data_IF_056622599672
#
_entry.id   IF_056622599672
#
_cell.length_a   1.000
_cell.length_b   1.000
_cell.length_c   1.000
_cell.angle_alpha   90.00
_cell.angle_beta   90.00
_cell.angle_gamma   90.00
#
_symmetry.space_group_name_H-M   'P 1'
#
loop_
_entity.id
_entity.type
_entity.pdbx_description
1 polymer ?
#
# COMPACT_ATOMS: atom_id res chain seq x y z
N UNK A 1 -9.18 -11.41 -14.67
CA UNK A 1 -8.17 -11.03 -14.14
C UNK A 1 -7.55 -11.03 -14.88
N UNK A 2 -6.83 -10.48 -16.00
CA UNK A 2 -5.84 -10.00 -17.07
C UNK A 2 -4.12 -10.13 -16.08
N UNK A 3 -3.21 -10.54 -16.73
CA UNK A 3 -1.68 -10.55 -15.98
C UNK A 3 -1.59 -11.18 -14.21
N UNK A 4 -2.91 -11.71 -13.82
CA UNK A 4 -2.42 -12.41 -13.09
C UNK A 4 -1.70 -14.17 -13.00
N UNK A 5 -0.62 -13.79 -11.47
CA UNK A 5 0.38 -15.66 -11.73
C UNK A 5 0.41 -16.37 -10.04
N UNK A 6 0.95 -17.04 -10.45
CA UNK A 6 1.30 -17.78 -9.13
C UNK A 6 2.19 -17.16 -8.17
N UNK A 7 2.80 -15.88 -8.68
CA UNK A 7 3.71 -15.42 -7.87
C UNK A 7 3.46 -14.06 -7.67
N UNK A 8 2.35 -14.00 -7.60
CA UNK A 8 1.31 -12.82 -6.66
C UNK A 8 1.15 -13.30 -5.04
N UNK A 9 1.69 -12.03 -4.48
CA UNK A 9 1.57 -12.59 -2.95
C UNK A 9 0.10 -12.20 -2.37
N UNK A 10 -0.21 -11.11 -2.55
CA UNK A 10 -1.61 -10.96 -2.58
C UNK A 10 -3.01 -11.67 -2.54
N UNK A 11 -3.83 -12.36 -2.04
CA UNK A 11 -4.47 -12.85 -2.10
C UNK A 11 -6.06 -12.72 -3.20
N UNK A 12 -6.48 -14.31 -3.44
CA UNK A 12 -7.12 -13.67 -4.95
C UNK A 12 -8.28 -13.26 -4.13
N UNK A 13 -8.81 -13.42 -3.40
CA UNK A 13 -10.51 -12.47 -2.21
C UNK A 13 -10.09 -11.45 -2.01
N UNK A 14 -8.79 -10.71 -1.82
CA UNK A 14 -8.86 -9.00 -1.77
C UNK A 14 -8.88 -8.90 -3.27
N UNK A 15 -8.16 -9.42 -4.23
CA UNK A 15 -7.78 -8.82 -5.26
C UNK A 15 -9.09 -8.57 -6.24
N UNK A 16 -10.04 -9.51 -5.97
CA UNK A 16 -11.46 -9.54 -6.44
C UNK A 16 -12.37 -8.51 -5.67
N UNK A 17 -11.98 -7.95 -5.12
CA UNK A 17 -12.53 -6.86 -4.12
C UNK A 17 -12.26 -5.97 -4.39
N UNK A 18 -11.06 -5.32 -4.77
CA UNK A 18 -10.52 -3.95 -5.43
C UNK A 18 -10.55 -4.30 -6.23
N UNK A 19 -10.90 -4.90 -7.43
CA UNK A 19 -11.39 -4.99 -8.76
C UNK A 19 -12.54 -4.48 -9.20
N UNK A 20 -13.24 -4.75 -7.86
CA UNK A 20 -14.72 -4.85 -7.91
C UNK A 20 -15.38 -2.94 -7.61
N UNK A 21 -13.96 -2.21 -7.10
CA UNK A 21 -14.11 -1.26 -6.49
C UNK A 21 -13.80 -0.18 -7.81
N UNK A 22 -13.50 -1.04 -8.77
CA UNK A 22 -12.81 0.09 -10.00
C UNK A 22 -13.85 0.67 -10.61
N UNK A 23 -13.77 2.08 -11.33
CA UNK A 23 -14.28 2.87 -12.09
C UNK A 23 -13.28 3.16 -12.81
N UNK A 24 -14.02 3.95 -13.93
CA UNK A 24 -13.23 4.35 -14.94
C UNK A 24 -12.28 5.46 -14.69
N UNK A 25 -12.44 6.50 -13.70
CA UNK A 25 -11.47 7.26 -13.02
C UNK A 25 -11.24 7.39 -11.72
N UNK A 26 -10.68 5.66 -11.47
CA UNK A 26 -10.52 5.34 -9.89
C UNK A 26 -8.80 5.99 -9.95
N UNK A 27 -8.75 6.41 -9.13
CA UNK A 27 -7.21 6.62 -9.02
C UNK A 27 -6.40 6.04 -7.68
N UNK A 28 -5.47 4.99 -8.09
CA UNK A 28 -4.96 4.17 -7.19
C UNK A 28 -3.47 4.17 -6.90
N UNK A 29 -3.47 4.26 -5.35
CA UNK A 29 -1.70 4.19 -5.05
C UNK A 29 -1.29 2.49 -4.41
N UNK A 30 -0.20 2.52 -4.94
CA UNK A 30 0.04 1.02 -4.29
C UNK A 30 1.40 1.56 -3.33
N UNK A 31 1.74 1.10 -2.42
CA UNK A 31 2.94 0.97 -1.54
C UNK A 31 3.75 -0.55 -1.85
N UNK A 32 4.48 -0.89 -2.64
CA UNK A 32 4.74 -1.84 -3.02
C UNK A 32 4.95 -2.11 -4.30
N UNK A 33 6.09 -2.81 -5.30
CA UNK A 33 6.11 -3.22 -6.57
C UNK A 33 6.58 -4.46 -6.17
N UNK A 34 5.84 -5.46 -7.37
CA UNK A 34 6.24 -6.48 -7.39
C UNK A 34 5.12 -7.26 -8.60
N UNK A 35 5.17 -8.65 -8.65
CA UNK A 35 4.51 -9.26 -9.86
C UNK A 35 2.96 -8.72 -9.94
N UNK A 36 2.45 -8.12 -9.12
CA UNK A 36 1.14 -8.05 -9.00
C UNK A 36 0.66 -6.06 -9.81
N UNK A 37 2.08 -5.43 -9.84
CA UNK A 37 1.89 -4.38 -10.26
C UNK A 37 1.61 -4.28 -11.89
N UNK A 38 1.90 -5.08 -12.65
CA UNK A 38 1.18 -4.78 -13.99
C UNK A 38 -0.20 -4.92 -14.12
N UNK A 39 -0.79 -6.02 -12.65
CA UNK A 39 -2.63 -6.30 -13.29
C UNK A 39 -2.91 -5.34 -12.70
N UNK A 40 -2.43 -4.41 -11.67
CA UNK A 40 -2.88 -3.37 -10.95
C UNK A 40 -3.42 -2.18 -11.84
N UNK A 41 -1.67 -1.65 -12.42
CA UNK A 41 -1.87 -0.98 -13.39
C UNK A 41 -2.71 -0.86 -14.89
N UNK A 42 -2.60 -2.46 -15.44
CA UNK A 42 -3.36 -2.40 -17.23
C UNK A 42 -5.03 -2.50 -16.43
N UNK A 43 -5.31 -2.75 -15.26
CA UNK A 43 -6.40 -3.06 -14.89
C UNK A 43 -7.33 -2.11 -14.24
N UNK A 44 -6.73 -1.10 -13.62
CA UNK A 44 -7.25 0.72 -13.30
C UNK A 44 -6.94 1.22 -14.64
N UNK A 45 -7.32 1.24 -15.64
CA UNK A 45 -7.23 2.11 -16.46
C UNK A 45 -5.90 2.65 -16.47
N UNK A 46 -4.36 2.51 -16.15
CA UNK A 46 -3.07 2.90 -15.88
C UNK A 46 -3.48 4.01 -15.16
N UNK A 47 -4.22 4.46 -14.50
CA UNK A 47 -4.27 5.26 -13.36
C UNK A 47 -3.61 4.49 -11.93
N UNK A 48 -2.59 4.50 -11.97
CA UNK A 48 -2.09 3.33 -10.56
C UNK A 48 -0.64 3.98 -10.32
N UNK A 49 -0.38 4.67 -9.20
CA UNK A 49 1.17 4.85 -8.82
C UNK A 49 1.39 3.97 -7.66
N UNK A 50 2.39 3.70 -8.03
CA UNK A 50 2.99 2.84 -7.39
C UNK A 50 4.49 3.55 -5.95
N UNK A 51 4.80 2.86 -4.88
CA UNK A 51 5.94 3.44 -3.76
C UNK A 51 6.68 2.52 -3.53
N UNK A 52 8.03 2.17 -3.76
CA UNK A 52 8.85 1.21 -3.20
C UNK A 52 10.12 1.80 -3.40
N UNK A 53 11.37 0.76 -2.43
CA UNK A 53 12.55 1.23 -1.95
C UNK A 53 13.49 0.18 -2.37
N UNK A 54 13.12 -0.61 -3.27
CA UNK A 54 14.18 -1.65 -3.73
C UNK A 54 14.04 -1.46 -5.50
N UNK A 55 15.24 -1.75 -5.92
CA UNK A 55 15.55 -1.55 -6.90
C UNK A 55 15.28 -2.61 -8.06
N UNK A 56 15.43 -3.86 -7.54
CA UNK A 56 14.91 -4.98 -8.12
C UNK A 56 13.44 -4.88 -8.76
N UNK A 57 12.62 -4.21 -7.69
CA UNK A 57 11.14 -4.41 -8.23
C UNK A 57 11.09 -3.38 -8.45
N UNK A 58 11.35 -2.47 -8.86
CA UNK A 58 11.49 -1.32 -9.75
C UNK A 58 11.97 -1.33 -11.28
N UNK A 59 13.28 -2.35 -11.30
CA UNK A 59 13.50 -2.76 -12.65
C UNK A 59 12.45 -3.98 -12.94
N UNK A 60 12.00 -5.00 -12.37
CA UNK A 60 11.29 -6.01 -12.73
C UNK A 60 10.06 -5.42 -13.85
N UNK A 61 9.51 -3.90 -13.29
CA UNK A 61 8.37 -3.60 -13.76
C UNK A 61 8.48 -2.43 -14.59
N UNK A 62 9.50 -1.49 -15.13
CA UNK A 62 9.48 -0.66 -15.56
C UNK A 62 9.23 -0.87 -17.03
N UNK A 63 9.58 -2.12 -17.49
CA UNK A 63 9.37 -1.94 -19.21
C UNK A 63 7.36 -2.06 -19.22
N UNK A 64 6.60 -2.61 -18.39
CA UNK A 64 5.68 -2.40 -18.44
C UNK A 64 4.42 -0.96 -17.70
N UNK A 65 5.48 -0.35 -16.48
CA UNK A 65 4.83 0.62 -15.89
C UNK A 65 5.62 1.97 -16.09
N UNK A 66 5.12 3.18 -16.69
CA UNK A 66 6.06 4.38 -16.98
C UNK A 66 7.02 4.83 -15.09
N UNK A 67 8.13 5.37 -15.53
CA UNK A 67 8.86 5.84 -14.04
C UNK A 67 7.86 6.78 -14.15
N UNK A 68 7.47 7.73 -14.11
CA UNK A 68 6.47 8.73 -13.70
C UNK A 68 5.40 8.20 -12.70
N UNK A 69 4.57 6.79 -12.95
CA UNK A 69 4.14 6.48 -12.24
C UNK A 69 4.53 5.59 -10.76
N UNK A 70 6.39 5.19 -10.91
CA UNK A 70 6.97 5.14 -10.21
C UNK A 70 7.70 5.96 -8.88
N UNK A 71 7.52 5.93 -7.54
CA UNK A 71 8.11 6.74 -6.53
C UNK A 71 9.05 5.80 -5.76
N UNK A 72 10.78 6.52 -6.35
CA UNK A 72 11.24 5.63 -5.10
C UNK A 72 11.16 6.66 -4.03
N UNK A 73 11.22 5.30 -2.72
CA UNK A 73 10.93 6.31 -1.32
C UNK A 73 12.26 5.34 -0.56
N UNK A 74 13.47 5.94 0.46
CA UNK A 74 13.88 4.99 1.31
C UNK A 74 13.16 5.13 2.56
N UNK A 75 12.66 3.77 3.45
CA UNK A 75 12.01 4.21 4.49
C UNK A 75 12.83 4.08 5.31
N UNK A 76 13.05 4.72 6.44
CA UNK A 76 14.15 5.02 7.68
C UNK A 76 13.35 4.56 8.88
N UNK A 77 12.61 4.02 8.33
CA UNK A 77 11.92 3.02 9.82
C UNK A 77 12.22 1.57 9.71
N UNK A 78 11.99 1.18 11.08
CA UNK A 78 12.31 -0.63 11.40
C UNK A 78 10.93 -0.96 12.20
N UNK A 79 10.66 -2.15 11.92
CA UNK A 79 9.44 -3.04 12.62
C UNK A 79 10.05 -2.83 14.09
N UNK A 80 11.17 -2.93 14.70
CA UNK A 80 11.90 -2.85 15.55
C UNK A 80 10.96 -1.10 16.41
N UNK A 81 12.27 0.03 15.34
CA UNK A 81 11.59 1.08 16.01
C UNK A 81 10.46 1.75 16.13
N UNK A 82 9.53 1.40 15.12
CA UNK A 82 8.31 2.10 14.47
C UNK A 82 6.81 2.14 15.63
N UNK A 83 7.13 0.97 16.41
CA UNK A 83 6.13 1.16 17.19
C UNK A 83 6.29 2.30 18.89
N UNK A 84 7.99 3.14 18.77
CA UNK A 84 8.25 3.56 19.90
C UNK A 84 8.31 4.86 19.54
N UNK A 85 7.76 5.23 18.32
CA UNK A 85 7.55 6.76 17.52
C UNK A 85 6.61 7.41 18.27
N UNK A 86 6.85 8.70 18.47
CA UNK A 86 5.42 9.36 18.75
C UNK A 86 5.31 10.14 17.70
N UNK A 87 3.89 10.63 17.88
CA UNK A 87 3.02 11.33 16.82
C UNK A 87 3.73 12.29 15.83
N UNK A 88 4.51 13.28 16.77
CA UNK A 88 5.44 13.90 16.11
C UNK A 88 6.62 14.04 15.69
N UNK A 89 7.02 13.02 15.65
CA UNK A 89 8.24 12.15 14.90
C UNK A 89 7.65 11.37 13.54
N UNK A 90 6.42 10.80 13.64
CA UNK A 90 5.87 10.01 12.57
C UNK A 90 5.64 11.36 11.42
N UNK A 91 4.96 12.73 12.25
CA UNK A 91 4.98 13.67 11.30
C UNK A 91 5.87 14.13 10.69
N UNK A 92 7.31 13.85 11.17
CA UNK A 92 8.43 14.46 10.50
C UNK A 92 8.85 14.04 9.22
N UNK A 93 8.02 12.37 8.91
CA UNK A 93 8.24 11.69 7.66
C UNK A 93 7.90 12.65 6.61
N UNK A 94 8.57 13.52 5.28
CA UNK A 94 8.16 14.07 4.44
C UNK A 94 7.51 13.14 3.53
N UNK A 95 5.76 13.18 2.60
CA UNK A 95 5.73 12.67 1.66
C UNK A 95 6.00 13.29 0.32
N UNK A 96 6.74 12.68 -0.55
CA UNK A 96 7.11 12.98 -1.90
C UNK A 96 5.92 13.92 -2.84
N UNK A 97 6.86 15.06 -2.94
CA UNK A 97 5.72 15.84 -3.69
C UNK A 97 4.59 15.61 -4.89
N UNK A 98 5.29 14.37 -5.30
CA UNK A 98 4.72 13.58 -6.62
C UNK A 98 3.29 13.28 -6.22
N UNK A 99 3.25 12.22 -5.18
CA UNK A 99 2.21 11.89 -4.02
C UNK A 99 0.98 13.14 -3.52
N UNK A 100 1.99 14.31 -3.16
CA UNK A 100 0.86 15.64 -2.98
C UNK A 100 0.23 16.01 -3.77
N UNK A 101 0.74 16.41 -4.88
CA UNK A 101 0.44 16.39 -6.28
C UNK A 101 -0.85 15.38 -6.98
N UNK A 102 -0.74 14.51 -6.65
CA UNK A 102 -1.81 13.15 -7.03
C UNK A 102 -2.78 12.74 -6.12
N UNK A 103 -3.04 12.95 -4.85
CA UNK A 103 -3.51 12.64 -4.30
C UNK A 103 -4.49 14.01 -4.25
N UNK A 104 -6.22 13.80 -3.86
CA UNK A 104 -6.32 12.24 -2.93
C UNK A 104 -6.63 11.13 -4.13
N UNK A 105 -6.34 9.99 -3.34
CA UNK A 105 -6.37 8.67 -3.50
C UNK A 105 -7.97 7.93 -3.62
N UNK A 106 -8.44 7.33 -4.70
CA UNK A 106 -9.79 6.59 -4.40
C UNK A 106 -9.29 4.92 -3.66
N UNK A 107 -8.43 4.63 -4.15
CA UNK A 107 -7.73 3.01 -3.55
C UNK A 107 -6.38 3.49 -3.18
N UNK A 108 -6.04 2.73 -2.08
CA UNK A 108 -4.82 2.55 -1.34
C UNK A 108 -4.60 1.11 -1.25
N UNK A 109 -3.21 0.37 -1.81
CA UNK A 109 -3.07 -0.52 -1.14
C UNK A 109 -1.64 -0.15 -0.33
N UNK A 110 -1.70 -1.18 0.96
CA UNK A 110 -0.32 -1.13 1.50
C UNK A 110 0.21 -2.60 1.90
N UNK A 111 0.81 -2.72 0.66
CA UNK A 111 1.50 -4.43 0.22
C UNK A 111 2.94 -4.43 0.45
N UNK A 112 3.47 -2.62 0.86
CA UNK A 112 4.74 -2.51 0.64
C UNK A 112 5.18 -1.55 2.23
N UNK A 113 6.36 -1.66 2.38
CA UNK A 113 7.42 -1.91 2.50
C UNK A 113 8.18 -3.43 2.98
N UNK A 114 8.78 -4.37 3.14
CA UNK A 114 8.48 -5.68 3.54
C UNK A 114 8.90 -5.47 4.97
N UNK A 115 8.51 -6.50 5.87
CA UNK A 115 8.47 -6.14 7.62
C UNK A 115 8.14 -7.49 8.04
N UNK A 116 8.93 -8.53 7.10
CA UNK A 116 8.89 -9.94 7.97
C UNK A 116 9.81 -10.20 8.92
N UNK A 117 10.75 -9.14 9.04
CA UNK A 117 11.55 -9.32 10.37
C UNK A 117 11.83 -8.17 11.18
N UNK A 118 12.51 -7.71 11.90
CA UNK A 118 12.54 -7.04 13.26
C UNK A 118 13.48 -5.57 12.40
N UNK A 119 14.05 -6.08 11.49
CA UNK A 119 15.42 -4.89 10.91
C UNK A 119 14.58 -4.11 9.68
N UNK A 120 13.54 -5.00 8.99
CA UNK A 120 12.96 -4.29 7.92
C UNK A 120 11.67 -3.27 7.79
N UNK A 121 11.40 -2.36 7.13
CA UNK A 121 10.94 -1.04 7.03
C UNK A 121 9.54 -1.36 7.89
N UNK A 122 9.48 -1.82 7.54
CA UNK A 122 7.45 -2.18 8.01
C UNK A 122 7.00 -1.12 7.55
N UNK A 123 5.33 -1.37 7.71
CA UNK A 123 4.25 -0.47 7.15
C UNK A 123 3.49 0.74 7.90
N UNK A 124 4.60 1.19 9.01
CA UNK A 124 4.28 2.87 9.65
C UNK A 124 3.67 3.70 8.55
N UNK A 125 5.27 3.95 7.93
CA UNK A 125 4.99 4.91 6.88
C UNK A 125 3.68 5.06 5.83
N UNK A 126 3.70 3.84 5.30
CA UNK A 126 2.32 3.78 4.24
C UNK A 126 1.34 3.92 5.14
N UNK A 127 0.92 3.46 6.26
CA UNK A 127 -0.44 3.26 6.74
C UNK A 127 -0.73 4.80 7.53
N UNK A 128 0.63 5.67 7.97
CA UNK A 128 0.06 7.16 8.47
C UNK A 128 0.04 8.06 7.18
N UNK A 129 0.77 7.99 6.19
CA UNK A 129 0.72 8.58 5.30
C UNK A 129 -0.36 8.19 4.13
N UNK A 130 -1.49 6.68 4.62
CA UNK A 130 -2.33 6.79 3.52
C UNK A 130 -3.75 7.47 4.33
N UNK A 131 -3.41 7.78 5.54
CA UNK A 131 -4.07 8.62 6.50
C UNK A 131 -4.37 10.25 5.36
N UNK A 132 -3.02 10.33 5.32
CA UNK A 132 -3.38 11.92 4.95
C UNK A 132 -3.39 11.96 2.87
N UNK A 133 -3.12 11.17 2.41
CA UNK A 133 -3.27 10.99 0.84
C UNK A 133 -5.00 10.30 0.62
N UNK A 134 -6.02 10.18 1.32
CA UNK A 134 -7.16 9.62 1.63
C UNK A 134 -7.94 11.17 1.04
N UNK A 135 -9.40 10.58 1.14
CA UNK A 135 -10.01 11.28 1.33
C UNK A 135 -11.71 10.89 1.77
N UNK A 136 -12.87 11.41 2.11
CA UNK A 136 -14.22 11.06 2.92
C UNK A 136 -14.31 9.76 1.68
N UNK A 137 -14.25 8.50 2.01
CA UNK A 137 -15.17 7.15 1.08
C UNK A 137 -13.61 6.53 0.51
N UNK A 138 -12.04 7.17 1.03
CA UNK A 138 -10.57 6.47 0.18
C UNK A 138 -11.59 5.01 0.68
N UNK A 139 -10.98 3.67 0.03
CA UNK A 139 -10.65 2.41 0.26
C UNK A 139 -9.26 1.96 0.53
N UNK A 140 -8.84 1.68 1.52
CA UNK A 140 -7.36 1.12 2.31
C UNK A 140 -7.44 -0.02 2.31
N UNK A 141 -6.48 -1.12 1.79
CA UNK A 141 -6.59 -2.55 2.01
C UNK A 141 -4.55 -2.33 2.45
N UNK A 142 -4.73 -3.22 3.53
CA UNK A 142 -3.27 -3.24 4.55
C UNK A 142 -3.04 -4.68 4.36
N UNK A 143 -2.20 -5.14 3.95
CA UNK A 143 -1.88 -6.51 3.92
C UNK A 143 -0.99 -7.27 4.90
N UNK A 144 -0.91 -8.42 5.17
CA UNK A 144 -0.18 -9.09 6.05
C UNK A 144 -0.23 -8.62 7.69
N UNK A 145 -1.97 -8.11 7.89
CA UNK A 145 -2.77 -8.17 9.44
C UNK A 145 -2.10 -9.17 10.23
N UNK A 146 -1.60 -10.49 10.29
CA UNK A 146 -0.97 -11.24 11.22
C UNK A 146 0.25 -10.98 12.07
N UNK A 147 0.89 -9.88 11.03
CA UNK A 147 1.87 -9.17 11.37
C UNK A 147 1.72 -8.48 12.51
N UNK A 148 3.03 -7.98 13.41
CA UNK A 148 2.43 -7.10 15.13
C UNK A 148 2.44 -5.68 14.63
N UNK A 149 3.05 -5.03 13.76
CA UNK A 149 3.48 -4.03 12.99
C UNK A 149 2.37 -3.37 12.48
N UNK A 150 1.80 -3.88 11.11
CA UNK A 150 0.75 -3.91 10.77
C UNK A 150 -0.69 -4.23 11.14
N UNK A 151 -0.87 -4.75 12.48
CA UNK A 151 -1.86 -4.72 13.69
C UNK A 151 -2.58 -3.83 14.37
N UNK A 152 -0.41 -2.76 14.70
CA UNK A 152 -0.66 -2.22 15.83
C UNK A 152 -1.13 -0.52 14.56
N UNK A 153 -0.46 -0.86 13.61
CA UNK A 153 -0.75 0.88 12.73
C UNK A 153 -1.71 0.79 12.51
N UNK A 154 -3.19 -0.37 12.19
CA UNK A 154 -4.70 -0.68 11.79
C UNK A 154 -5.32 -0.15 12.70
N UNK A 155 -4.92 -0.28 14.28
CA UNK A 155 -5.54 -0.14 15.21
C UNK A 155 -5.24 1.50 15.68
N UNK A 156 -4.31 1.99 15.24
CA UNK A 156 -3.81 3.04 15.85
C UNK A 156 -4.26 4.31 14.88
N UNK A 157 -4.20 4.10 13.21
CA UNK A 157 -4.34 4.79 12.34
C UNK A 157 -5.65 5.17 11.83
N UNK A 158 -6.58 4.06 12.03
CA UNK A 158 -7.83 3.31 11.07
C UNK A 158 -8.70 2.57 12.31
N UNK A 159 -8.65 2.79 13.77
CA UNK A 159 -9.73 2.56 14.82
C UNK A 159 -10.77 1.44 14.05
N UNK A 160 -11.90 2.30 14.38
CA UNK A 160 -13.07 1.86 14.32
C UNK A 160 -13.62 1.25 12.68
N UNK A 161 -12.76 2.27 11.54
CA UNK A 161 -12.97 2.33 10.12
C UNK A 161 -12.75 1.26 9.38
N UNK A 162 -12.37 -0.16 10.28
CA UNK A 162 -11.69 -1.73 9.36
C UNK A 162 -13.78 -2.18 9.09
N UNK A 163 -13.47 -2.25 8.19
CA UNK A 163 -14.88 -3.16 7.49
C UNK A 163 -14.99 -4.65 7.00
N UNK A 164 -13.81 -4.98 6.59
CA UNK A 164 -13.60 -6.41 6.50
C UNK A 164 -12.06 -6.79 6.37
N UNK A 165 -12.13 -8.33 7.14
CA UNK A 165 -10.63 -8.73 7.50
C UNK A 165 -10.60 -9.93 6.62
N UNK A 166 -10.04 -9.79 5.31
CA UNK A 166 -10.01 -10.96 4.26
C UNK A 166 -8.80 -12.65 5.71
N UNK A 167 -9.00 -13.34 5.45
CA UNK A 167 -8.48 -13.99 7.01
C UNK A 167 -7.59 -15.13 5.87
N UNK A 168 -7.44 -14.79 4.82
CA UNK A 168 -6.48 -15.64 3.69
C UNK A 168 -5.04 -15.73 4.11
N UNK A 169 -4.23 -16.06 4.00
CA UNK A 169 -2.34 -15.94 4.08
C UNK A 169 -2.83 -14.83 5.32
N UNK A 170 -1.45 -14.08 5.06
CA UNK A 170 -1.20 -13.33 6.45
C UNK A 170 -2.51 -12.15 7.08
N UNK A 171 -3.09 -12.56 5.93
CA UNK A 171 -5.17 -11.18 6.77
C UNK A 171 -4.60 -10.02 5.97
N UNK A 172 -5.72 -9.66 5.40
CA UNK A 172 -5.60 -8.39 5.13
C UNK A 172 -6.63 -7.75 5.57
N UNK A 173 -6.88 -5.98 5.52
CA UNK A 173 -8.44 -5.34 6.35
C UNK A 173 -8.32 -4.37 5.32
N UNK A 174 -9.54 -4.42 4.67
CA UNK A 174 -10.37 -3.66 4.18
C UNK A 174 -10.87 -2.26 5.33
N UNK A 175 -10.42 -0.87 4.78
CA UNK A 175 -10.88 -0.08 5.39
C UNK A 175 -11.46 1.33 5.16
N UNK A 176 -12.59 1.98 5.39
CA UNK A 176 -13.39 2.95 4.07
C UNK A 176 -12.87 4.70 5.23
N UNK A 177 -12.22 5.31 4.53
CA UNK A 177 -12.08 6.45 5.25
C UNK A 177 -13.24 7.35 5.63
#
# INVERSE_FOLDING_TARGET
MEHYNSKIQIHKSVINDVFQQFTEKTKMLVFGLGYDSRMWYEGNHKNTFFVENKDEYIQLNIKNIPQEKIIKYDYKTTCASSPKLTDEQIAKFTIPEKLLQEAPFDIIIIDGPEGYTSQKPGRLIPCYWATLLSKPGTIVYVDDLARPLETFCVKKFFKDKVQTEFKERDKCAKIII
#
